data_IF_989785029310
#
_entry.id   IF_989785029310
#
_cell.length_a   1.000
_cell.length_b   1.000
_cell.length_c   1.000
_cell.angle_alpha   90.00
_cell.angle_beta   90.00
_cell.angle_gamma   90.00
#
_symmetry.space_group_name_H-M   'P 1'
#
loop_
_entity.id
_entity.type
_entity.pdbx_description
1 polymer ?
#
# COMPACT_ATOMS: atom_id res chain seq x y z
N UNK A 1 20.30 46.25 24.97
CA UNK A 1 19.46 45.22 25.48
C UNK A 1 18.84 44.03 24.63
N UNK A 2 19.47 43.22 23.90
CA UNK A 2 19.24 42.36 22.65
C UNK A 2 18.04 41.32 23.21
N UNK A 3 17.00 41.11 23.03
CA UNK A 3 16.31 40.19 23.50
C UNK A 3 15.79 39.10 22.56
N UNK A 4 17.18 38.31 22.36
CA UNK A 4 16.53 37.29 21.54
C UNK A 4 15.16 36.01 21.78
N UNK A 5 14.54 36.27 20.54
CA UNK A 5 12.84 35.95 20.57
C UNK A 5 13.67 34.32 20.41
N UNK A 6 13.62 33.45 21.30
CA UNK A 6 13.63 31.87 20.95
C UNK A 6 12.16 31.55 20.40
N UNK A 7 12.29 31.58 19.05
CA UNK A 7 11.29 30.47 18.25
C UNK A 7 11.52 29.27 18.66
N UNK A 8 10.17 28.68 19.59
CA UNK A 8 9.77 27.36 19.96
C UNK A 8 10.11 26.67 18.39
N UNK A 9 10.84 26.09 17.47
CA UNK A 9 10.50 24.94 16.65
C UNK A 9 9.62 24.22 17.24
N UNK A 10 8.46 23.68 16.56
CA UNK A 10 7.41 22.42 17.11
C UNK A 10 7.95 21.80 16.61
N UNK A 11 8.69 21.08 17.01
CA UNK A 11 9.25 19.10 16.97
C UNK A 11 7.81 18.48 16.71
N UNK A 12 7.32 18.14 15.73
CA UNK A 12 6.83 17.39 15.36
C UNK A 12 7.46 16.24 16.09
N UNK A 13 7.16 15.28 16.67
CA UNK A 13 7.43 13.89 17.94
C UNK A 13 8.79 13.15 16.66
N UNK A 14 9.53 13.38 16.81
CA UNK A 14 11.22 12.59 16.28
C UNK A 14 11.09 11.38 17.06
N UNK A 15 11.24 10.15 16.66
CA UNK A 15 10.93 9.13 17.51
C UNK A 15 11.81 9.04 18.46
N UNK A 16 13.01 9.44 18.62
CA UNK A 16 14.54 9.60 18.73
C UNK A 16 15.14 8.29 18.51
N UNK A 17 14.75 7.73 17.27
CA UNK A 17 15.16 6.25 17.15
C UNK A 17 16.23 6.65 15.77
N UNK A 18 17.13 7.37 15.76
CA UNK A 18 18.33 7.48 14.74
C UNK A 18 18.39 6.08 14.13
N UNK A 19 18.93 5.22 14.61
CA UNK A 19 19.89 4.43 14.56
C UNK A 19 19.03 3.09 13.94
N UNK A 20 17.68 3.13 14.54
CA UNK A 20 16.72 2.29 14.09
C UNK A 20 16.22 2.34 12.47
N UNK A 21 16.41 3.59 12.33
CA UNK A 21 15.61 4.16 10.98
C UNK A 21 16.68 3.97 9.90
N UNK A 22 18.18 4.17 11.00
CA UNK A 22 19.40 4.43 9.87
C UNK A 22 19.18 2.63 9.47
N UNK A 23 19.26 1.80 10.49
CA UNK A 23 19.26 0.35 9.73
C UNK A 23 18.48 -0.29 8.51
N UNK A 24 17.10 0.52 9.18
CA UNK A 24 15.78 0.30 7.86
C UNK A 24 16.24 0.54 6.81
N UNK A 25 16.45 1.91 6.19
CA UNK A 25 16.81 2.08 5.33
C UNK A 25 18.38 2.09 5.01
N UNK A 26 18.89 1.49 5.73
CA UNK A 26 20.25 0.18 5.08
C UNK A 26 19.94 -1.23 4.58
N UNK A 27 18.75 -1.43 4.69
CA UNK A 27 18.21 -2.91 4.81
C UNK A 27 18.62 -3.76 5.39
N UNK A 28 19.80 -3.27 6.92
CA UNK A 28 20.00 -4.14 7.59
C UNK A 28 18.86 -4.67 9.01
N UNK A 29 18.07 -5.51 7.97
CA UNK A 29 16.73 -6.21 8.72
C UNK A 29 17.06 -6.55 10.49
N UNK A 30 17.92 -7.32 10.63
CA UNK A 30 18.61 -8.13 11.72
C UNK A 30 19.11 -7.23 13.11
N UNK A 31 19.76 -6.27 12.35
CA UNK A 31 19.99 -4.70 13.30
C UNK A 31 18.95 -4.11 13.76
N UNK A 32 18.21 -3.62 12.95
CA UNK A 32 16.89 -2.90 12.94
C UNK A 32 15.80 -4.05 13.82
N UNK A 33 16.34 -5.01 13.67
CA UNK A 33 14.97 -6.13 14.91
C UNK A 33 15.36 -6.47 15.93
N UNK A 34 16.68 -6.43 16.39
CA UNK A 34 17.17 -5.95 17.64
C UNK A 34 17.20 -5.17 18.21
N UNK A 35 17.49 -3.92 17.32
CA UNK A 35 17.59 -2.94 18.36
C UNK A 35 16.02 -2.42 18.56
N UNK A 36 14.93 -2.72 17.53
CA UNK A 36 13.50 -2.62 18.15
C UNK A 36 12.69 -4.00 19.44
N UNK A 37 13.27 -5.12 19.17
CA UNK A 37 13.19 -6.03 20.39
C UNK A 37 13.83 -4.70 21.62
N UNK A 38 14.89 -4.42 21.73
CA UNK A 38 15.31 -3.50 22.71
C UNK A 38 14.35 -2.29 23.44
N UNK A 39 13.70 -1.49 22.02
CA UNK A 39 12.94 -0.50 22.24
C UNK A 39 11.91 -0.73 22.99
N UNK A 40 10.81 -1.84 22.42
CA UNK A 40 9.69 -2.48 23.08
C UNK A 40 9.67 -2.72 24.30
N UNK A 41 11.32 -3.89 24.82
CA UNK A 41 11.49 -4.00 25.97
C UNK A 41 11.38 -3.14 27.29
N UNK A 42 11.75 -1.49 26.76
CA UNK A 42 12.06 -0.49 27.44
C UNK A 42 10.71 0.13 27.33
N UNK A 43 10.08 0.21 26.27
CA UNK A 43 8.85 0.67 26.24
C UNK A 43 7.71 0.07 25.41
N UNK A 44 6.72 -0.75 26.04
CA UNK A 44 5.94 -1.95 25.80
C UNK A 44 4.93 -1.07 25.08
N UNK A 45 4.57 -0.33 25.63
CA UNK A 45 3.80 1.05 24.72
C UNK A 45 3.65 1.47 23.51
N UNK A 46 5.09 1.32 23.30
CA UNK A 46 5.59 1.97 21.98
C UNK A 46 4.90 1.10 20.53
N UNK A 47 3.85 2.08 20.19
CA UNK A 47 3.01 1.32 19.02
C UNK A 47 3.73 1.46 17.77
N UNK A 48 4.78 2.72 17.49
CA UNK A 48 5.68 2.77 16.29
C UNK A 48 6.40 1.39 16.24
N UNK A 49 7.02 1.31 17.11
CA UNK A 49 8.32 0.51 17.35
C UNK A 49 7.88 -0.78 17.59
N UNK A 50 6.82 -1.38 17.83
CA UNK A 50 5.68 -2.38 17.46
C UNK A 50 5.41 -2.64 16.28
N UNK A 51 4.91 -1.38 15.15
CA UNK A 51 4.50 -1.48 13.87
C UNK A 51 5.55 -2.23 13.07
N UNK A 52 6.96 -1.13 13.26
CA UNK A 52 8.17 -1.21 12.52
C UNK A 52 8.87 -2.99 12.42
N UNK A 53 8.74 -3.08 13.78
CA UNK A 53 8.80 -4.36 14.13
C UNK A 53 8.25 -5.09 13.25
N UNK A 54 7.34 -5.64 13.50
CA UNK A 54 6.42 -6.19 12.38
C UNK A 54 6.57 -6.18 10.88
N UNK A 55 6.60 -4.87 10.48
CA UNK A 55 7.14 -4.83 8.88
C UNK A 55 8.42 -5.20 8.55
N UNK A 56 9.55 -4.98 9.93
CA UNK A 56 10.77 -5.90 9.68
C UNK A 56 10.85 -7.64 9.56
N UNK A 57 9.99 -7.83 10.29
CA UNK A 57 9.44 -9.85 10.35
C UNK A 57 9.38 -9.68 8.87
N UNK A 58 7.96 -9.09 8.43
CA UNK A 58 7.52 -9.47 6.99
C UNK A 58 8.92 -9.20 6.07
N UNK A 59 9.69 -8.21 6.18
CA UNK A 59 10.47 -8.32 4.98
C UNK A 59 11.89 -9.61 5.32
N UNK A 60 12.35 -9.94 6.58
CA UNK A 60 12.68 -11.20 6.43
C UNK A 60 11.61 -12.58 6.36
N UNK A 61 10.94 -12.67 5.47
CA UNK A 61 10.00 -13.16 5.09
C UNK A 61 9.53 -14.28 6.50
N UNK A 62 9.45 -13.11 8.03
CA UNK A 62 9.01 -14.44 9.08
C UNK A 62 7.79 -14.00 8.84
N UNK A 63 6.86 -14.33 7.96
CA UNK A 63 5.85 -14.04 7.86
C UNK A 63 4.29 -14.56 9.07
N UNK A 64 4.85 -15.63 9.40
CA UNK A 64 3.71 -15.93 10.44
C UNK A 64 4.08 -15.25 11.88
N UNK A 65 5.34 -14.51 12.36
CA UNK A 65 5.31 -13.99 13.35
C UNK A 65 4.95 -12.52 12.99
N UNK A 66 4.94 -11.79 11.32
CA UNK A 66 4.83 -10.70 11.49
C UNK A 66 3.04 -10.36 11.46
N UNK A 67 2.23 -11.62 10.66
CA UNK A 67 1.01 -11.81 11.24
C UNK A 67 0.25 -11.78 12.09
N UNK A 68 1.05 -12.48 13.64
CA UNK A 68 0.75 -12.32 14.86
C UNK A 68 0.71 -11.03 15.51
N UNK A 69 2.35 -10.48 15.23
CA UNK A 69 2.32 -9.10 15.67
C UNK A 69 1.16 -7.68 15.06
N UNK A 70 0.92 -7.65 13.74
CA UNK A 70 0.12 -7.06 13.19
C UNK A 70 -1.34 -7.51 13.83
N UNK A 71 -1.77 -9.08 13.69
CA UNK A 71 -2.84 -9.20 14.48
C UNK A 71 -3.25 -8.41 15.95
N UNK A 72 -2.11 -8.48 17.20
CA UNK A 72 -2.03 -7.84 18.30
C UNK A 72 -2.11 -6.44 17.95
N UNK A 73 -1.45 -5.67 17.27
CA UNK A 73 -1.71 -4.35 16.82
C UNK A 73 -3.18 -4.07 16.54
N UNK A 74 -3.71 -4.80 15.62
CA UNK A 74 -5.54 -4.50 15.59
C UNK A 74 -6.03 -4.68 16.27
N UNK A 75 -5.93 -5.86 17.58
CA UNK A 75 -6.60 -5.71 18.58
C UNK A 75 -6.32 -5.04 19.58
N UNK A 76 -5.23 -4.20 20.09
CA UNK A 76 -4.88 -3.07 20.40
C UNK A 76 -5.77 -1.78 20.02
N UNK A 77 -5.26 -1.66 18.89
CA UNK A 77 -5.23 -0.29 18.43
C UNK A 77 -6.53 -0.73 16.92
N UNK A 78 -7.63 -0.85 17.30
CA UNK A 78 -8.31 -1.00 15.90
C UNK A 78 -8.85 0.11 14.98
N UNK A 79 -8.47 1.57 15.79
CA UNK A 79 -8.55 2.30 14.90
C UNK A 79 -7.20 2.76 13.93
N UNK A 80 -6.41 1.73 13.67
CA UNK A 80 -5.13 2.33 13.00
C UNK A 80 -5.58 1.33 11.70
N UNK A 81 -5.59 1.85 10.25
CA UNK A 81 -5.82 1.22 9.25
C UNK A 81 -4.20 0.61 8.36
N UNK A 82 -3.62 1.19 9.23
CA UNK A 82 -1.74 0.41 8.85
C UNK A 82 -1.99 -0.89 8.78
N UNK A 83 -2.01 -1.59 10.05
CA UNK A 83 -1.90 -2.81 10.38
C UNK A 83 -2.72 -3.95 9.65
N UNK A 84 -4.32 -3.84 9.59
CA UNK A 84 -4.66 -4.52 8.80
C UNK A 84 -4.78 -4.77 7.13
N UNK A 85 -3.63 -3.19 6.56
CA UNK A 85 -3.23 -2.81 5.34
C UNK A 85 -2.19 -3.72 5.16
N UNK A 86 -1.37 -4.34 6.15
CA UNK A 86 0.09 -5.11 6.50
C UNK A 86 -0.51 -6.39 6.23
N UNK A 87 -1.40 -7.12 7.17
CA UNK A 87 -2.52 -8.30 7.64
C UNK A 87 -2.63 -8.65 6.10
N UNK A 88 -3.43 -7.51 4.95
CA UNK A 88 -4.14 -7.96 4.10
C UNK A 88 -2.44 -8.27 2.74
N UNK A 89 -1.20 -7.52 3.04
CA UNK A 89 -0.67 -8.03 1.80
C UNK A 89 -0.38 -9.68 2.28
N UNK A 90 0.38 -9.91 3.57
CA UNK A 90 1.07 -11.08 4.39
C UNK A 90 -0.25 -12.12 3.76
N UNK A 91 -1.69 -12.06 4.02
CA UNK A 91 -2.47 -13.07 3.89
C UNK A 91 -2.28 -13.38 2.23
N UNK A 92 -2.33 -12.48 1.41
CA UNK A 92 -2.23 -12.38 0.02
C UNK A 92 -0.97 -13.05 -0.35
N UNK A 93 -0.21 -12.79 0.23
CA UNK A 93 1.38 -13.59 -0.40
C UNK A 93 1.25 -14.82 0.20
N UNK A 94 -0.11 -16.19 1.47
CA UNK A 94 -0.22 -16.52 1.40
C UNK A 94 -1.35 -17.14 0.55
N UNK A 95 -1.92 -16.61 -0.14
CA UNK A 95 -2.77 -16.85 -1.04
C UNK A 95 -4.39 -16.84 -0.26
N UNK A 96 -4.21 -16.13 0.94
CA UNK A 96 -5.42 -16.16 1.86
C UNK A 96 -6.61 -14.97 1.10
N UNK A 97 -7.03 -15.10 0.32
CA UNK A 97 -7.30 -13.60 -0.76
C UNK A 97 -8.88 -12.98 -0.03
N UNK A 98 -9.47 -13.95 0.45
CA UNK A 98 -10.53 -13.52 1.46
C UNK A 98 -10.58 -12.96 2.98
N UNK A 99 -9.56 -13.52 3.77
CA UNK A 99 -8.87 -12.50 4.63
C UNK A 99 -8.37 -11.56 4.84
N UNK A 100 -7.61 -11.32 3.19
CA UNK A 100 -6.51 -10.40 2.78
C UNK A 100 -8.34 -9.09 2.61
N UNK A 101 -8.91 -9.61 1.83
CA UNK A 101 -10.16 -8.73 1.96
C UNK A 101 -10.87 -8.11 3.08
N UNK A 102 -11.02 -8.93 4.17
CA UNK A 102 -11.78 -9.12 5.65
C UNK A 102 -10.80 -8.15 5.95
N UNK A 103 -9.30 -7.58 5.87
CA UNK A 103 -8.40 -6.57 6.49
C UNK A 103 -8.60 -5.46 5.61
N UNK A 104 -8.49 -5.45 4.40
CA UNK A 104 -8.47 -4.50 3.97
C UNK A 104 -9.61 -3.28 4.12
N UNK A 105 -11.07 -3.92 3.82
CA UNK A 105 -12.33 -3.81 4.31
C UNK A 105 -12.88 -2.92 5.78
N UNK A 106 -11.57 -3.57 6.52
CA UNK A 106 -11.62 -3.14 8.12
C UNK A 106 -10.51 -1.91 7.74
N UNK A 107 -9.52 -1.93 7.30
CA UNK A 107 -8.65 -0.66 7.12
C UNK A 107 -9.55 0.50 6.70
N UNK A 108 -10.20 0.28 5.85
CA UNK A 108 -11.25 1.37 4.50
C UNK A 108 -12.05 1.90 6.27
N UNK A 109 -12.99 1.68 6.89
CA UNK A 109 -13.61 1.29 7.94
C UNK A 109 -13.32 2.13 9.11
N UNK A 110 -12.01 1.49 9.56
CA UNK A 110 -11.14 2.41 10.29
C UNK A 110 -10.89 4.01 9.55
N UNK A 111 -10.56 3.94 8.90
CA UNK A 111 -10.28 5.30 7.84
C UNK A 111 -10.57 5.72 6.25
N UNK A 112 -12.05 5.66 6.26
CA UNK A 112 -12.46 5.78 5.27
C UNK A 112 -11.73 7.00 4.02
N UNK A 113 -10.05 7.41 4.40
CA UNK A 113 -10.03 8.85 3.80
C UNK A 113 -8.53 7.56 3.13
N UNK A 114 -8.36 6.37 3.93
CA UNK A 114 -6.99 5.67 3.59
C UNK A 114 -7.01 5.59 2.06
N UNK A 115 -6.78 5.83 1.24
CA UNK A 115 -6.35 6.15 0.14
C UNK A 115 -5.64 4.56 -0.32
N UNK A 116 -4.41 4.01 0.16
CA UNK A 116 -3.70 2.81 -0.11
C UNK A 116 -4.55 1.65 0.06
N UNK A 117 -5.87 1.74 1.33
CA UNK A 117 -6.65 0.25 0.89
C UNK A 117 -7.27 -0.11 -0.18
N UNK A 118 -7.62 1.24 -0.11
CA UNK A 118 -8.42 1.41 -1.44
C UNK A 118 -7.62 0.77 -2.84
N UNK A 119 -6.48 0.97 -3.15
CA UNK A 119 -5.94 0.71 -4.28
C UNK A 119 -5.56 -1.02 -4.21
N UNK A 120 -5.37 -1.11 -2.59
CA UNK A 120 -5.01 -2.49 -2.61
C UNK A 120 -6.29 -3.44 -2.49
N UNK A 121 -7.44 -2.68 -2.46
CA UNK A 121 -9.10 -3.71 -2.66
C UNK A 121 -8.84 -3.95 -4.35
N UNK A 122 -8.52 -2.81 -4.94
CA UNK A 122 -8.56 -2.78 -6.34
C UNK A 122 -7.84 -4.14 -6.88
N UNK A 123 -5.95 -3.72 -6.47
CA UNK A 123 -5.60 -4.73 -7.20
C UNK A 123 -5.75 -6.59 -6.38
N UNK A 124 -6.93 -6.52 -5.17
CA UNK A 124 -6.59 -7.94 -4.41
C UNK A 124 -8.38 -8.30 -5.39
N UNK A 125 -9.36 -7.38 -5.41
CA UNK A 125 -10.27 -7.54 -6.67
C UNK A 125 -9.71 -8.04 -7.93
N UNK A 126 -8.74 -7.71 -9.00
CA UNK A 126 -8.29 -8.22 -9.76
C UNK A 126 -7.47 -9.67 -9.69
N UNK A 127 -7.40 -10.44 -8.92
CA UNK A 127 -6.67 -11.48 -8.10
C UNK A 127 -7.82 -12.38 -8.38
N UNK A 128 -8.83 -11.94 -7.34
CA UNK A 128 -10.02 -13.21 -7.37
C UNK A 128 -10.65 -13.01 -8.14
N UNK A 129 -11.25 -12.35 -9.45
CA UNK A 129 -11.72 -12.28 -10.47
C UNK A 129 -10.94 -13.20 -11.43
N UNK A 130 -9.94 -12.73 -11.53
CA UNK A 130 -8.82 -14.21 -12.17
C UNK A 130 -8.92 -15.54 -11.64
N UNK A 131 -8.84 -15.86 -10.43
CA UNK A 131 -9.04 -17.06 -9.80
C UNK A 131 -10.30 -17.54 -9.92
N UNK A 132 -11.60 -16.74 -9.85
CA UNK A 132 -12.99 -17.41 -10.30
C UNK A 132 -13.12 -17.32 -11.73
N UNK A 133 -12.24 -16.55 -12.67
CA UNK A 133 -12.63 -17.36 -13.84
C UNK A 133 -11.92 -18.16 -14.14
N UNK A 134 -10.51 -18.70 -13.80
CA UNK A 134 -9.58 -19.85 -13.74
C UNK A 134 -10.53 -21.22 -13.44
N UNK A 135 -11.44 -20.67 -11.90
CA UNK A 135 -12.18 -21.71 -11.64
C UNK A 135 -12.99 -22.08 -12.29
N UNK A 136 -14.10 -21.31 -12.90
CA UNK A 136 -14.71 -21.45 -14.24
C UNK A 136 -14.56 -21.80 -15.57
N UNK A 137 -13.12 -21.76 -15.94
CA UNK A 137 -12.46 -22.75 -16.83
C UNK A 137 -12.17 -24.01 -16.56
N UNK A 138 -11.84 -24.06 -15.33
CA UNK A 138 -11.91 -25.44 -15.25
C UNK A 138 -12.49 -26.53 -15.06
N UNK A 139 -14.16 -25.98 -14.41
CA UNK A 139 -15.19 -26.48 -14.50
C UNK A 139 -16.13 -26.77 -15.89
N UNK A 140 -15.19 -26.88 -17.17
CA UNK A 140 -15.68 -26.73 -18.43
C UNK A 140 -16.42 -25.43 -19.18
N UNK A 141 -16.45 -24.08 -18.42
CA UNK A 141 -16.60 -22.68 -19.27
C UNK A 141 -15.67 -22.46 -20.60
N UNK A 142 -16.74 -22.54 -21.53
CA UNK A 142 -15.80 -22.66 -22.77
C UNK A 142 -16.00 -21.14 -23.36
N UNK A 143 -16.84 -19.54 -22.46
CA UNK A 143 -17.06 -18.79 -22.64
C UNK A 143 -15.92 -17.89 -23.08
N UNK A 144 -15.89 -17.38 -24.91
CA UNK A 144 -14.72 -16.41 -24.99
C UNK A 144 -14.52 -15.34 -23.99
N UNK A 145 -15.43 -14.93 -23.34
CA UNK A 145 -15.00 -13.65 -22.75
C UNK A 145 -14.59 -14.22 -21.44
N UNK A 146 -14.65 -15.31 -21.02
CA UNK A 146 -13.94 -15.88 -19.63
C UNK A 146 -12.55 -15.64 -19.95
N UNK A 147 -12.21 -16.12 -21.47
CA UNK A 147 -10.50 -16.05 -21.72
C UNK A 147 -9.85 -14.60 -21.75
N UNK A 148 -10.65 -13.75 -22.24
CA UNK A 148 -10.60 -12.64 -22.75
C UNK A 148 -10.48 -11.98 -21.44
N UNK A 149 -11.01 -12.20 -20.41
CA UNK A 149 -11.27 -11.12 -19.37
C UNK A 149 -9.57 -11.63 -18.21
N UNK A 150 -9.35 -13.08 -18.13
CA UNK A 150 -8.19 -14.03 -17.79
C UNK A 150 -7.16 -13.24 -18.12
N UNK A 151 -6.82 -12.77 -19.76
CA UNK A 151 -5.68 -12.25 -20.48
C UNK A 151 -5.44 -10.53 -20.26
N UNK A 152 -6.93 -10.04 -20.02
CA UNK A 152 -6.74 -8.18 -19.88
C UNK A 152 -6.42 -8.85 -18.34
N UNK A 153 -6.76 -9.30 -17.25
CA UNK A 153 -6.34 -9.12 -16.13
C UNK A 153 -4.92 -9.30 -15.90
N UNK A 154 -4.04 -10.48 -16.90
CA UNK A 154 -3.01 -10.63 -16.88
C UNK A 154 -2.15 -9.27 -17.40
N UNK A 155 -2.36 -8.72 -18.57
CA UNK A 155 -2.16 -7.85 -18.85
C UNK A 155 -2.05 -6.76 -18.07
N UNK A 156 -2.70 -6.23 -17.58
CA UNK A 156 -2.71 -5.18 -16.07
C UNK A 156 -1.04 -5.69 -15.08
N UNK A 157 -1.31 -6.93 -14.68
CA UNK A 157 0.22 -6.90 -13.91
C UNK A 157 1.64 -7.35 -14.58
N UNK A 158 1.02 -7.97 -15.74
CA UNK A 158 2.34 -8.31 -16.54
C UNK A 158 1.95 -7.51 -17.96
N UNK A 159 2.34 -5.87 -18.40
CA UNK A 159 1.96 -5.30 -19.26
C UNK A 159 3.15 -5.60 -20.58
N UNK A 160 2.51 -6.24 -21.47
CA UNK A 160 3.64 -6.15 -23.11
C UNK A 160 4.62 -5.57 -23.47
N UNK A 161 5.91 -5.98 -23.25
CA UNK A 161 6.71 -4.85 -23.37
C UNK A 161 6.67 -4.38 -24.92
N UNK A 162 6.35 -2.96 -24.52
CA UNK A 162 6.05 -2.14 -25.76
C UNK A 162 7.14 -2.21 -27.05
N UNK A 163 6.32 -3.02 -27.95
CA UNK A 163 7.70 -3.60 -28.82
C UNK A 163 8.01 -2.10 -29.65
N UNK A 164 9.73 -1.90 -29.44
CA UNK A 164 10.11 -0.57 -30.09
C UNK A 164 9.94 -0.64 -31.66
N UNK A 165 8.94 0.18 -32.85
CA UNK A 165 9.19 0.22 -33.91
C UNK A 165 7.86 -1.17 -34.43
N UNK A 166 6.91 -0.44 -35.00
CA UNK A 166 6.34 -0.25 -36.06
C UNK A 166 6.08 1.21 -36.45
N UNK A 167 6.36 2.01 -37.31
CA UNK A 167 6.06 3.22 -37.44
C UNK A 167 4.98 3.13 -38.30
N UNK A 168 4.07 2.84 -38.21
CA UNK A 168 2.58 3.41 -38.82
C UNK A 168 2.71 4.88 -40.02
N UNK A 169 3.01 5.14 -41.03
CA UNK A 169 2.88 5.95 -41.95
C UNK A 169 1.52 5.28 -42.46
N UNK A 170 0.78 6.44 -42.26
CA UNK A 170 -0.50 6.66 -43.00
C UNK A 170 -1.37 8.28 -42.58
N UNK A 171 -0.92 8.73 -43.80
CA UNK A 171 -1.16 10.37 -44.02
C UNK A 171 -3.22 9.90 -44.18
N UNK A 172 -3.98 10.76 -44.10
CA UNK A 172 -4.87 11.40 -44.52
C UNK A 172 -6.52 10.55 -44.23
N UNK A 173 -7.80 10.77 -43.71
CA UNK A 173 -8.40 11.81 -44.44
C UNK A 173 -9.08 12.69 -43.11
N UNK A 174 -9.58 13.74 -42.79
CA UNK A 174 -10.75 13.92 -42.03
C UNK A 174 -12.23 13.83 -42.33
N UNK A 175 -13.40 13.74 -41.28
CA UNK A 175 -14.52 14.02 -41.97
C UNK A 175 -15.08 13.92 -39.90
N UNK A 176 -15.07 15.07 -39.86
CA UNK A 176 -15.66 15.46 -38.57
C UNK A 176 -17.50 15.00 -37.87
N UNK A 177 -17.95 14.94 -36.87
CA UNK A 177 -18.85 14.49 -36.91
C UNK A 177 -19.04 14.96 -35.32
N UNK A 178 -19.19 16.09 -34.74
CA UNK A 178 -19.59 16.50 -33.75
C UNK A 178 -21.18 15.59 -32.89
N UNK A 179 -21.01 15.75 -31.90
CA UNK A 179 -22.03 16.63 -31.16
C UNK A 179 -21.62 16.68 -29.51
N UNK A 180 -21.91 17.90 -28.90
CA UNK A 180 -21.81 17.91 -27.74
C UNK A 180 -21.74 17.52 -26.61
N UNK A 181 -20.54 18.45 -25.55
CA UNK A 181 -20.90 18.12 -24.25
C UNK A 181 -21.86 18.81 -23.25
N UNK A 182 -22.66 17.59 -22.51
CA UNK A 182 -23.47 18.28 -21.40
C UNK A 182 -22.52 17.65 -20.33
N UNK A 183 -21.59 18.28 -19.73
CA UNK A 183 -20.54 17.68 -18.64
C UNK A 183 -21.61 18.64 -17.32
N UNK A 184 -21.33 17.13 -16.44
CA UNK A 184 -21.65 17.09 -15.06
C UNK A 184 -20.74 18.04 -14.31
N UNK A 185 -20.69 18.46 -13.57
CA UNK A 185 -19.84 19.66 -13.22
C UNK A 185 -19.61 19.65 -11.48
N UNK A 186 -19.04 18.15 -11.68
CA UNK A 186 -18.01 18.40 -10.18
C UNK A 186 -16.46 18.50 -10.37
N UNK A 187 -16.59 20.49 -9.70
CA UNK A 187 -15.10 20.74 -9.51
C UNK A 187 -14.49 19.86 -8.33
N UNK A 188 -12.92 19.11 -8.10
CA UNK A 188 -12.24 19.31 -7.03
C UNK A 188 -11.55 20.34 -6.70
N UNK A 189 -11.86 20.51 -6.00
CA UNK A 189 -10.75 21.38 -4.65
C UNK A 189 -9.34 21.25 -4.74
N UNK A 190 -8.46 22.16 -4.96
CA UNK A 190 -7.20 22.20 -4.97
C UNK A 190 -6.40 22.07 -4.10
N UNK A 191 -5.14 21.11 -4.06
CA UNK A 191 -4.68 21.21 -2.63
C UNK A 191 -3.88 20.22 -3.28
N UNK A 192 -2.94 20.24 -4.41
CA UNK A 192 -1.75 19.37 -4.27
C UNK A 192 -0.15 19.51 -3.11
N UNK A 193 0.03 18.26 -2.87
CA UNK A 193 1.00 18.28 -2.54
C UNK A 193 1.20 17.00 -3.63
N UNK A 194 2.24 17.84 -4.40
CA UNK A 194 2.46 16.51 -5.29
C UNK A 194 3.93 15.30 -4.63
N UNK A 195 3.24 14.76 -4.70
CA UNK A 195 4.20 13.02 -4.60
C UNK A 195 4.48 12.84 -6.32
N UNK A 196 5.78 12.84 -6.50
CA UNK A 196 6.01 12.30 -7.82
C UNK A 196 5.92 10.40 -7.45
N UNK A 197 5.05 9.35 -8.17
CA UNK A 197 4.61 8.66 -8.21
C UNK A 197 6.44 7.80 -8.79
N UNK A 198 6.48 6.53 -7.87
CA UNK A 198 7.59 5.62 -8.91
C UNK A 198 7.20 5.80 -10.14
N UNK A 199 7.85 5.34 -10.88
CA UNK A 199 7.45 4.47 -12.66
C UNK A 199 7.09 2.96 -12.27
N UNK A 200 6.22 2.75 -13.82
CA UNK A 200 5.74 1.35 -13.92
C UNK A 200 6.79 0.22 -13.02
N UNK A 201 7.76 0.59 -13.18
CA UNK A 201 8.70 -0.62 -13.21
C UNK A 201 8.83 -1.04 -11.29
N UNK A 202 9.02 0.53 -10.70
CA UNK A 202 8.89 0.50 -9.10
C UNK A 202 7.54 -0.25 -8.27
N UNK A 203 6.29 -0.65 -9.11
CA UNK A 203 5.13 -0.99 -8.96
C UNK A 203 4.87 -2.50 -8.29
N UNK A 204 5.28 -2.80 -7.17
CA UNK A 204 4.88 -4.50 -6.55
C UNK A 204 3.41 -4.26 -5.99
N UNK A 205 2.18 -4.62 -6.42
CA UNK A 205 0.97 -3.94 -5.65
C UNK A 205 1.06 -4.81 -3.99
N UNK A 206 1.85 -5.33 -3.39
CA UNK A 206 1.90 -6.18 -2.43
C UNK A 206 3.06 -6.11 -1.38
N UNK A 207 4.02 -4.21 -1.46
CA UNK A 207 5.09 -4.55 -0.66
C UNK A 207 6.38 -5.87 -1.28
N UNK A 208 6.61 -5.88 -2.36
CA UNK A 208 7.74 -6.83 -2.51
C UNK A 208 9.08 -6.06 -1.90
N UNK A 209 10.30 -6.30 -1.38
CA UNK A 209 11.27 -6.01 -0.44
C UNK A 209 11.66 -3.94 -1.16
N UNK A 210 11.30 -4.09 -2.16
CA UNK A 210 11.78 -2.61 -2.73
C UNK A 210 10.84 -1.56 -3.02
N UNK A 211 9.17 -1.98 -2.16
CA UNK A 211 8.15 -1.21 -2.60
C UNK A 211 8.84 0.15 -0.94
N UNK A 212 8.38 1.71 -1.54
CA UNK A 212 8.61 2.57 -0.25
C UNK A 212 7.21 2.04 0.70
N UNK A 213 7.87 2.49 2.16
CA UNK A 213 7.27 2.24 3.04
C UNK A 213 6.50 3.80 2.54
N UNK A 214 5.00 3.46 3.41
CA UNK A 214 4.35 4.50 3.18
C UNK A 214 5.50 5.65 4.59
N UNK A 215 5.41 6.86 4.28
CA UNK A 215 6.98 7.58 4.97
C UNK A 215 5.93 9.10 5.65
N UNK A 216 4.36 8.62 5.66
CA UNK A 216 4.07 9.61 6.92
C UNK A 216 4.07 9.29 8.28
N UNK A 217 5.30 10.01 9.13
CA UNK A 217 5.42 10.06 10.33
C UNK A 217 4.02 9.53 11.01
N UNK A 218 3.99 8.67 11.66
CA UNK A 218 2.95 8.16 12.34
C UNK A 218 2.82 9.54 13.55
N UNK A 219 1.57 10.27 13.70
CA UNK A 219 1.56 11.10 14.42
C UNK A 219 0.04 10.52 15.53
N UNK A 220 0.72 10.18 16.72
CA UNK A 220 -0.57 9.41 17.61
C UNK A 220 -1.36 10.11 18.24
N UNK A 221 -2.62 9.58 17.79
CA UNK A 221 -3.32 10.45 19.16
C UNK A 221 -3.38 11.28 20.10
N UNK A 222 -3.01 12.66 20.20
CA UNK A 222 -2.44 12.83 22.05
C UNK A 222 -3.97 11.94 22.97
N UNK A 223 -3.33 11.14 23.91
CA UNK A 223 -4.71 10.62 24.60
C UNK A 223 -4.96 12.29 25.45
N UNK A 224 -5.77 12.66 25.17
CA UNK A 224 -6.46 13.56 26.22
C UNK A 224 -6.40 13.25 27.60
N UNK A 225 -6.31 14.38 28.39
CA UNK A 225 -6.06 13.80 30.07
C UNK A 225 -7.40 13.51 30.62
#
# INVERSE_FOLDING_TARGET
MSGAALAQTSTATRDDTPQIDSAIAGKDWNAALTQLDARIASNPRDVQAKFKRATVLARLNRDDEAIAAFTELTQAYPELPEPYNNLAALYAKKGRYEDARVALETAVKANPGYALAYDNLGDLYLRLASESYKRAQSLGSKSPLTRQRITAIQNIYNPPKKRAGAADGASGTGAAIAPSPAADEWAPASGAASQTMPGPDDYAPFGGPTSPLPATPYVAPQAQP
#
